data_IF_016826274381
#
_entry.id   IF_016826274381
#
_cell.length_a   1.000
_cell.length_b   1.000
_cell.length_c   1.000
_cell.angle_alpha   90.00
_cell.angle_beta   90.00
_cell.angle_gamma   90.00
#
_symmetry.space_group_name_H-M   'P 1'
#
loop_
_entity.id
_entity.type
_entity.pdbx_description
1 polymer ?
#
# COMPACT_ATOMS: atom_id res chain seq x y z
N UNK A 1 -18.79 8.16 5.40
CA UNK A 1 -18.50 9.15 4.67
C UNK A 1 -17.33 8.95 3.95
N UNK A 2 -17.34 9.40 2.43
CA UNK A 2 -15.91 8.93 1.69
C UNK A 2 -16.53 8.07 0.34
N UNK A 3 -15.32 7.65 -0.38
CA UNK A 3 -15.39 6.87 -1.90
C UNK A 3 -17.20 6.49 -2.01
N UNK A 4 -17.58 5.70 -0.87
CA UNK A 4 -18.48 4.30 -1.39
C UNK A 4 -19.81 5.20 -1.06
N UNK A 5 -19.88 6.40 -0.52
CA UNK A 5 -21.21 7.17 -1.22
C UNK A 5 -21.23 7.48 -2.51
N UNK A 6 -20.50 7.72 -2.97
CA UNK A 6 -19.99 8.08 -4.74
C UNK A 6 -20.41 6.71 -5.53
N UNK A 7 -19.76 5.26 -4.81
CA UNK A 7 -19.99 4.75 -5.64
C UNK A 7 -19.76 2.72 -4.65
N UNK A 8 -20.91 2.23 -3.88
CA UNK A 8 -20.33 1.16 -3.12
C UNK A 8 -19.16 0.27 -3.54
N UNK A 9 -18.65 -0.45 -2.90
CA UNK A 9 -17.66 -1.47 -3.02
C UNK A 9 -18.10 -2.22 -2.49
N UNK A 10 -18.02 -3.55 -3.73
CA UNK A 10 -18.95 -5.05 -3.39
C UNK A 10 -17.72 -6.07 -2.24
N UNK A 11 -18.01 -7.26 -2.04
CA UNK A 11 -16.88 -7.77 -1.13
C UNK A 11 -15.62 -8.25 -2.26
N UNK A 12 -15.54 -8.17 -3.41
CA UNK A 12 -15.07 -8.71 -3.59
C UNK A 12 -13.60 -7.09 -4.06
N UNK A 13 -14.28 -6.63 -4.48
CA UNK A 13 -13.43 -4.91 -4.88
C UNK A 13 -12.54 -4.80 -3.39
N UNK A 14 -13.24 -4.91 -1.95
CA UNK A 14 -12.70 -4.98 -0.95
C UNK A 14 -11.41 -6.01 -0.48
N UNK A 15 -11.81 -7.04 -0.82
CA UNK A 15 -10.74 -8.11 -0.57
C UNK A 15 -9.70 -7.79 -1.54
N UNK A 16 -10.03 -7.08 -2.97
CA UNK A 16 -8.64 -7.07 -4.06
C UNK A 16 -8.21 -5.80 -3.56
N UNK A 17 -8.92 -4.62 -2.72
CA UNK A 17 -8.40 -3.31 -2.07
C UNK A 17 -6.92 -3.77 -1.17
N UNK A 18 -7.50 -4.51 -0.27
CA UNK A 18 -6.30 -5.30 1.13
C UNK A 18 -5.26 -6.20 0.43
N UNK A 19 -5.58 -6.71 -0.75
CA UNK A 19 -4.41 -7.84 -1.26
C UNK A 19 -3.79 -6.44 -2.51
N UNK A 20 -4.08 -5.43 -2.93
CA UNK A 20 -2.97 -4.14 -3.62
C UNK A 20 -2.50 -3.36 -2.71
N UNK A 21 -2.95 -3.13 -1.37
CA UNK A 21 -2.33 -2.19 -0.69
C UNK A 21 -0.45 -2.32 -0.68
N UNK A 22 -0.35 -3.64 -0.33
CA UNK A 22 1.28 -3.71 -0.37
C UNK A 22 1.73 -3.78 -1.56
N UNK A 23 1.39 -3.79 -2.49
CA UNK A 23 1.75 -4.49 -4.12
C UNK A 23 1.88 -2.90 -4.57
N UNK A 24 0.69 -1.91 -4.27
CA UNK A 24 0.78 -0.10 -4.85
C UNK A 24 1.59 -0.21 -3.74
N UNK A 25 2.14 -0.20 -3.18
CA UNK A 25 3.58 0.85 -1.69
C UNK A 25 4.89 -0.10 -2.51
N UNK A 26 5.07 -0.81 -2.59
CA UNK A 26 6.36 -1.88 -3.56
C UNK A 26 6.48 -1.46 -4.73
N UNK A 27 5.26 -1.38 -5.73
CA UNK A 27 5.74 -0.34 -6.87
C UNK A 27 6.07 0.61 -6.93
N UNK A 28 5.03 1.87 -6.38
CA UNK A 28 5.67 3.00 -6.19
C UNK A 28 6.91 2.99 -5.30
N UNK A 29 6.96 2.43 -4.90
CA UNK A 29 8.81 2.63 -4.20
C UNK A 29 10.16 2.25 -4.91
N UNK A 30 9.31 0.66 -5.85
CA UNK A 30 10.55 0.71 -6.76
C UNK A 30 10.44 2.07 -8.30
N UNK A 31 9.46 2.26 -8.29
CA UNK A 31 9.51 3.52 -9.20
C UNK A 31 10.68 4.85 -9.02
N UNK A 32 10.39 5.21 -7.24
CA UNK A 32 11.31 6.14 -7.03
C UNK A 32 12.73 5.89 -6.68
N UNK A 33 12.74 4.77 -6.61
CA UNK A 33 14.61 4.25 -6.30
C UNK A 33 15.17 4.38 -7.86
N UNK A 34 14.21 4.31 -9.20
CA UNK A 34 14.69 4.30 -10.36
C UNK A 34 14.91 5.94 -10.84
N UNK A 35 13.86 6.46 -10.41
CA UNK A 35 13.68 7.79 -10.71
C UNK A 35 14.63 8.75 -9.90
N UNK A 36 15.10 8.47 -8.76
CA UNK A 36 16.27 8.94 -7.91
C UNK A 36 17.39 8.49 -8.35
N UNK A 37 18.16 7.35 -8.84
CA UNK A 37 19.02 7.05 -9.17
C UNK A 37 19.22 7.00 -10.63
N UNK A 38 18.38 7.33 -11.05
CA UNK A 38 18.49 7.50 -13.02
C UNK A 38 18.42 8.94 -13.12
N UNK A 39 17.72 9.57 -12.82
CA UNK A 39 16.99 10.99 -13.63
C UNK A 39 17.16 12.03 -12.76
N UNK A 40 17.18 11.97 -11.20
CA UNK A 40 17.99 12.90 -10.33
C UNK A 40 19.39 12.75 -9.58
N UNK A 41 19.57 11.69 -10.05
CA UNK A 41 21.20 11.44 -9.84
C UNK A 41 21.18 11.08 -8.30
N UNK A 42 20.14 11.41 -7.79
CA UNK A 42 20.46 11.46 -5.74
C UNK A 42 20.02 10.16 -5.14
N UNK A 43 21.78 9.27 -5.16
CA UNK A 43 21.62 8.09 -4.52
C UNK A 43 20.91 8.30 -3.03
N UNK A 44 21.57 9.47 -2.10
CA UNK A 44 20.77 9.69 -0.78
C UNK A 44 19.20 9.66 -0.70
N UNK A 45 18.37 10.13 -2.08
CA UNK A 45 16.97 9.92 -2.01
C UNK A 45 16.57 8.42 -2.53
N UNK A 46 17.13 7.46 -3.39
CA UNK A 46 17.34 6.35 -3.84
C UNK A 46 17.26 5.65 -2.49
N UNK A 47 18.80 5.46 -1.60
CA UNK A 47 18.66 4.67 -0.47
C UNK A 47 17.42 4.93 0.23
N UNK A 48 16.61 6.02 0.44
CA UNK A 48 15.87 6.60 1.51
C UNK A 48 14.36 5.83 0.77
N UNK A 49 14.25 5.54 -0.07
CA UNK A 49 13.14 5.02 -1.35
C UNK A 49 13.00 3.40 -0.80
N UNK A 50 14.67 3.06 -1.21
CA UNK A 50 14.76 1.79 -0.67
C UNK A 50 14.77 1.13 0.89
N UNK A 51 15.18 1.97 1.99
CA UNK A 51 15.38 1.26 3.42
C UNK A 51 13.92 1.82 4.13
N UNK A 52 13.55 3.05 4.01
CA UNK A 52 12.35 3.74 4.23
C UNK A 52 11.38 3.18 3.45
N UNK A 53 11.23 3.35 2.61
CA UNK A 53 9.89 3.47 1.86
C UNK A 53 9.29 1.40 1.75
N UNK A 54 10.54 1.11 0.54
CA UNK A 54 10.26 0.00 0.00
C UNK A 54 10.30 -1.22 1.48
N UNK A 55 11.57 -1.62 1.62
CA UNK A 55 11.34 -2.37 2.92
C UNK A 55 10.98 -1.75 4.12
N UNK A 56 10.81 -0.32 4.78
CA UNK A 56 9.79 -0.12 5.95
C UNK A 56 8.84 0.32 5.70
N UNK A 57 7.95 0.05 4.25
CA UNK A 57 6.42 -0.23 4.12
C UNK A 57 6.04 -2.10 4.58
N UNK A 58 7.22 -2.79 3.58
CA UNK A 58 6.73 -4.24 3.14
C UNK A 58 6.87 -4.86 5.06
N UNK A 59 8.03 -4.09 6.16
CA UNK A 59 7.97 -4.59 7.62
C UNK A 59 6.30 -4.04 8.22
N UNK A 60 6.38 -2.37 8.22
CA UNK A 60 4.93 -1.96 8.47
C UNK A 60 3.59 -2.71 7.86
N UNK A 61 3.05 -3.52 6.70
CA UNK A 61 2.20 -4.23 6.44
C UNK A 61 2.35 -5.51 7.15
N UNK A 62 3.64 -6.25 7.56
CA UNK A 62 3.83 -7.51 8.66
C UNK A 62 3.62 -6.97 9.95
N UNK A 63 3.45 -5.48 10.27
CA UNK A 63 3.56 -5.46 11.92
C UNK A 63 2.00 -5.80 12.27
N UNK A 64 1.47 -5.33 13.67
CA UNK A 64 0.85 -5.62 13.86
C UNK A 64 -0.62 -4.13 13.51
N UNK A 65 -0.19 -3.42 13.11
CA UNK A 65 -1.22 -2.13 12.76
C UNK A 65 -1.34 -2.24 11.19
N UNK A 66 -0.44 -2.73 10.13
CA UNK A 66 -0.47 -3.04 9.01
C UNK A 66 -1.38 -4.40 8.93
N UNK A 67 -1.37 -5.58 9.92
CA UNK A 67 -2.58 -6.35 9.70
C UNK A 67 -3.56 -6.04 10.24
N UNK A 68 -3.97 -4.75 11.30
CA UNK A 68 -5.31 -4.29 11.19
C UNK A 68 -6.03 -3.55 10.50
N UNK A 69 -5.51 -2.65 9.73
CA UNK A 69 -5.96 -1.92 8.38
C UNK A 69 -6.16 -3.01 7.52
N UNK A 70 -5.26 -4.19 7.21
CA UNK A 70 -6.02 -5.39 6.33
C UNK A 70 -7.23 -6.28 6.44
N UNK A 71 -7.11 -6.47 7.60
CA UNK A 71 -7.95 -6.95 8.62
C UNK A 71 -9.43 -6.21 8.67
N UNK A 72 -9.28 -4.87 8.80
CA UNK A 72 -10.10 -3.69 8.53
C UNK A 72 -11.63 -3.90 8.00
N UNK A 73 -10.38 -3.59 6.57
CA UNK A 73 -10.73 -3.96 5.10
C UNK A 73 -11.83 -5.80 4.62
N UNK A 74 -11.20 -6.51 5.23
CA UNK A 74 -11.95 -7.59 5.04
C UNK A 74 -12.88 -8.05 6.18
N UNK A 75 -12.84 -7.28 7.16
CA UNK A 75 -14.17 -7.34 7.81
C UNK A 75 -15.09 -6.41 7.38
N UNK A 76 -14.73 -5.42 6.83
CA UNK A 76 -15.91 -4.56 5.93
C UNK A 76 -16.40 -5.64 4.75
N UNK A 77 -15.76 -6.48 3.79
CA UNK A 77 -15.99 -7.47 3.13
C UNK A 77 -17.09 -8.31 3.65
N UNK A 78 -17.08 -9.01 4.71
CA UNK A 78 -18.00 -9.95 5.14
C UNK A 78 -19.12 -9.21 5.50
N UNK A 79 -19.22 -7.87 5.60
CA UNK A 79 -20.49 -7.30 6.33
C UNK A 79 -21.19 -6.50 5.33
N UNK A 80 -20.57 -6.46 3.97
CA UNK A 80 -21.34 -6.31 2.89
C UNK A 80 -22.03 -7.20 2.35
N UNK A 81 -23.25 -6.85 1.92
CA UNK A 81 -24.64 -7.86 1.30
C UNK A 81 -24.08 -8.40 0.11
#
# INVERSE_FOLDING_TARGET
DGYAQHRPLDANQLRRLAALLPIVHADFALSEIEYFAGVTRSFANADIAYHRYLLGHADWFASADGQQLLEHLHARARRVP
#
